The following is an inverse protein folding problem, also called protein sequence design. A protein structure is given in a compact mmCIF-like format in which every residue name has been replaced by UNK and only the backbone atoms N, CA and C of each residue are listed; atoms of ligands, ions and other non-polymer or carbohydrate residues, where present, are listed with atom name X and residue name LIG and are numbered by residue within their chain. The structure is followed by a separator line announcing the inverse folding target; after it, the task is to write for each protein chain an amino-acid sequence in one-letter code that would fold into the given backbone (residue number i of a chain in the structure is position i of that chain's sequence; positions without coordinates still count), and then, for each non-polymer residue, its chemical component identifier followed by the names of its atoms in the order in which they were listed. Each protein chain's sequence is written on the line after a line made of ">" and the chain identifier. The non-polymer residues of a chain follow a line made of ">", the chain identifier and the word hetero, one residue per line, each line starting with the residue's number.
data_IF_164386917106
#
_entry.id   IF_164386917106
#
_cell.length_a   1.000
_cell.length_b   1.000
_cell.length_c   1.000
_cell.angle_alpha   90.00
_cell.angle_beta   90.00
_cell.angle_gamma   90.00
#
_symmetry.space_group_name_H-M   'P 1'
#
loop_
_entity.id
_entity.type
_entity.pdbx_description
1 polymer ?
#
# COMPACT_ATOMS: atom_id res chain seq x y z
N UNK A 1 -20.92 -8.26 -15.31
CA UNK A 1 -20.00 -9.40 -14.43
C UNK A 1 -18.37 -9.58 -14.50
N UNK A 2 -18.02 -9.27 -15.70
CA UNK A 2 -16.54 -9.31 -16.14
C UNK A 2 -15.52 -8.22 -15.54
N UNK A 3 -16.30 -7.36 -15.53
CA UNK A 3 -15.57 -6.18 -14.89
C UNK A 3 -15.33 -6.50 -13.29
N UNK A 4 -16.00 -6.92 -12.48
CA UNK A 4 -16.26 -7.76 -11.00
C UNK A 4 -15.23 -8.85 -11.27
N UNK A 5 -15.17 -9.47 -11.91
CA UNK A 5 -13.96 -10.39 -11.62
C UNK A 5 -12.48 -9.40 -12.38
N UNK A 6 -12.27 -8.69 -13.30
CA UNK A 6 -11.06 -8.05 -13.61
C UNK A 6 -10.46 -7.34 -12.26
N UNK A 7 -11.94 -6.40 -11.83
CA UNK A 7 -11.19 -6.14 -10.51
C UNK A 7 -10.57 -6.85 -8.98
N UNK A 8 -11.65 -7.67 -9.12
CA UNK A 8 -11.32 -8.82 -7.46
C UNK A 8 -10.10 -9.64 -8.01
N UNK A 9 -10.19 -9.82 -9.01
CA UNK A 9 -8.47 -10.69 -9.45
C UNK A 9 -7.28 -10.40 -9.85
N UNK A 10 -7.56 -9.10 -10.36
CA UNK A 10 -6.18 -8.76 -11.16
C UNK A 10 -6.15 -6.98 -10.93
N UNK A 11 -7.04 -6.47 -10.62
CA UNK A 11 -6.39 -5.06 -10.34
C UNK A 11 -6.27 -5.07 -8.74
N UNK A 12 -7.28 -4.88 -7.83
CA UNK A 12 -6.88 -4.94 -6.61
C UNK A 12 -5.53 -5.94 -6.13
N UNK A 13 -5.40 -6.85 -6.39
CA UNK A 13 -4.41 -7.76 -5.56
C UNK A 13 -3.02 -7.60 -6.51
N UNK A 14 -2.83 -7.52 -8.02
CA UNK A 14 -1.89 -7.57 -8.59
C UNK A 14 -1.38 -5.70 -8.56
N UNK A 15 -2.13 -4.90 -9.15
CA UNK A 15 -1.57 -3.82 -9.20
C UNK A 15 -1.60 -2.91 -8.23
N UNK A 16 -2.56 -2.98 -7.12
CA UNK A 16 -2.30 -2.18 -6.04
C UNK A 16 -2.09 -3.45 -4.80
N UNK A 17 -1.41 -4.19 -4.50
CA UNK A 17 -0.26 -4.50 -3.68
C UNK A 17 1.09 -5.79 -4.26
N UNK A 18 0.83 -6.40 -5.36
CA UNK A 18 2.05 -6.79 -5.73
C UNK A 18 3.27 -6.20 -6.06
N UNK A 19 2.88 -5.30 -7.10
CA UNK A 19 3.37 -3.96 -7.68
C UNK A 19 4.25 -2.98 -6.62
N UNK A 20 3.81 -2.52 -5.71
CA UNK A 20 4.61 -1.44 -4.81
C UNK A 20 5.34 -2.62 -3.69
N UNK A 21 4.74 -3.78 -3.12
CA UNK A 21 5.62 -4.83 -2.64
C UNK A 21 6.86 -5.05 -3.60
N UNK A 22 6.75 -5.59 -4.77
CA UNK A 22 8.17 -5.74 -5.67
C UNK A 22 8.71 -4.68 -5.64
N UNK A 23 8.39 -3.18 -5.98
CA UNK A 23 9.21 -1.96 -6.22
C UNK A 23 9.86 -1.86 -4.79
N UNK A 24 9.32 -2.49 -3.81
CA UNK A 24 9.54 -1.66 -2.37
C UNK A 24 10.73 -2.18 -2.19
N UNK A 25 10.56 -4.21 -2.42
CA UNK A 25 11.90 -5.38 -2.36
C UNK A 25 13.08 -4.81 -2.73
N UNK A 26 12.70 -4.56 -4.23
CA UNK A 26 13.43 -4.43 -5.10
C UNK A 26 15.06 -3.06 -5.17
N UNK A 27 13.41 -2.00 -4.24
CA UNK A 27 14.54 -0.48 -3.94
C UNK A 27 15.31 -1.29 -2.38
N UNK A 28 14.57 -1.85 -2.01
CA UNK A 28 15.48 -1.89 -0.72
C UNK A 28 16.80 -2.46 -0.79
N UNK A 29 16.66 -3.92 -1.62
CA UNK A 29 17.91 -4.54 -2.24
C UNK A 29 18.93 -3.50 -3.04
N UNK A 30 18.34 -2.69 -3.80
CA UNK A 30 19.53 -2.48 -4.45
C UNK A 30 19.85 -0.78 -3.46
N UNK A 31 19.30 0.05 -2.32
CA UNK A 31 19.61 0.48 -1.80
C UNK A 31 20.87 -0.04 -0.56
N UNK A 32 20.41 -1.56 -0.39
CA UNK A 32 21.23 -2.24 0.43
C UNK A 32 22.88 -2.51 -0.35
N UNK A 33 22.84 -2.75 -1.66
CA UNK A 33 23.54 -2.81 -2.56
C UNK A 33 24.52 -1.97 -2.66
N UNK A 34 24.10 -0.57 -3.11
CA UNK A 34 24.23 0.70 -3.04
C UNK A 34 24.94 0.89 -1.81
N UNK A 35 24.85 1.06 -1.06
CA UNK A 35 25.61 1.21 0.77
C UNK A 35 26.65 -0.15 0.66
N UNK A 36 26.32 -0.59 0.44
CA UNK A 36 27.41 -2.12 0.40
C UNK A 36 28.85 -1.51 -0.42
N UNK A 37 28.12 -0.91 -2.13
CA UNK A 37 29.38 -0.65 -2.77
C UNK A 37 29.75 0.53 -2.43
N UNK A 38 29.23 1.40 -1.97
CA UNK A 38 29.70 3.11 -1.24
C UNK A 38 30.90 2.63 -0.16
N UNK A 39 30.41 1.50 0.95
CA UNK A 39 31.14 1.78 1.98
C UNK A 39 32.91 1.38 1.33
N UNK A 40 33.19 0.17 0.54
CA UNK A 40 34.35 0.49 -0.46
C UNK A 40 34.93 1.11 -1.02
N UNK A 41 34.13 2.64 -1.02
CA UNK A 41 34.70 3.93 -1.90
C UNK A 41 35.22 5.44 -0.56
N UNK A 42 35.33 4.92 0.47
CA UNK A 42 35.59 6.09 1.20
C UNK A 42 34.82 7.15 0.95
N UNK A 43 33.71 7.21 0.51
CA UNK A 43 32.84 8.82 0.63
C UNK A 43 32.65 9.21 1.85
N UNK A 44 33.08 10.29 2.09
CA UNK A 44 32.43 10.81 3.66
C UNK A 44 31.18 10.77 4.39
N UNK A 45 31.47 10.14 5.81
CA UNK A 45 30.75 9.76 6.79
C UNK A 45 28.71 10.19 6.69
N UNK A 46 29.45 11.74 6.85
CA UNK A 46 28.12 12.09 6.76
C UNK A 46 27.24 12.09 5.51
N UNK A 47 27.31 12.04 4.33
CA UNK A 47 27.05 11.69 3.51
C UNK A 47 25.87 9.98 3.08
N UNK A 48 26.56 9.08 3.81
CA UNK A 48 26.06 7.79 3.98
C UNK A 48 24.87 7.97 4.70
N UNK A 49 25.23 8.66 5.96
CA UNK A 49 23.77 8.63 6.70
C UNK A 49 22.90 9.32 6.43
N UNK A 50 22.76 10.33 6.03
CA UNK A 50 21.54 10.76 4.71
C UNK A 50 21.09 10.29 4.00
N UNK A 51 21.90 9.45 3.10
CA UNK A 51 21.21 8.38 1.86
C UNK A 51 20.37 7.29 2.50
N UNK A 52 21.16 6.52 3.94
CA UNK A 52 20.50 5.90 4.31
C UNK A 52 18.90 5.98 4.99
N UNK A 53 19.13 7.31 5.90
CA UNK A 53 18.13 7.79 6.25
C UNK A 53 16.62 8.32 5.28
N UNK A 54 17.47 8.59 4.36
CA UNK A 54 16.14 8.93 3.09
C UNK A 54 15.66 7.41 2.57
N UNK A 55 16.59 6.65 2.14
CA UNK A 55 15.93 5.18 1.68
C UNK A 55 14.90 4.50 3.33
N UNK A 56 15.57 4.73 4.22
CA UNK A 56 14.75 3.73 5.51
C UNK A 56 13.25 4.98 5.47
N UNK A 57 13.61 6.27 5.40
CA UNK A 57 12.00 7.20 5.43
C UNK A 57 11.04 6.65 3.94
N UNK A 58 11.39 6.42 2.87
CA UNK A 58 10.54 6.11 1.67
C UNK A 58 10.08 4.39 2.17
N UNK A 59 10.72 3.67 2.60
CA UNK A 59 10.55 2.37 2.84
C UNK A 59 9.55 2.64 3.78
N UNK A 60 10.05 3.01 4.67
CA UNK A 60 8.85 3.41 6.14
C UNK A 60 7.34 4.01 5.74
N UNK A 61 7.51 4.59 4.61
CA UNK A 61 6.33 5.92 4.06
C UNK A 61 5.40 4.66 3.05
N UNK A 62 6.23 3.42 2.48
CA UNK A 62 5.79 2.73 1.94
C UNK A 62 4.99 1.60 2.16
N UNK A 63 5.91 1.35 3.68
CA UNK A 63 5.21 0.22 4.83
C UNK A 63 3.86 1.05 5.12
N UNK A 64 3.34 1.91 5.58
CA UNK A 64 2.30 2.64 6.00
C UNK A 64 1.65 3.02 4.74
N UNK A 65 1.87 2.94 3.79
CA UNK A 65 1.05 3.34 2.74
C UNK A 65 0.21 2.11 2.07
N UNK A 66 0.99 0.77 2.70
CA UNK A 66 -0.15 -0.48 2.06
C UNK A 66 -0.91 -1.07 3.28
N UNK A 67 0.19 -0.73 4.82
CA UNK A 67 -1.09 -0.64 5.97
C UNK A 67 -2.33 -0.09 5.91
N UNK A 68 -2.11 1.34 5.90
CA UNK A 68 -3.32 1.96 5.28
C UNK A 68 -3.90 1.89 4.02
N UNK A 69 -3.73 1.39 3.24
CA UNK A 69 -4.41 1.20 1.95
C UNK A 69 -5.10 0.16 1.66
N UNK A 70 -4.30 -1.05 2.67
CA UNK A 70 -5.13 -2.66 2.53
C UNK A 70 -6.57 -2.82 2.71
N UNK A 71 -6.24 -1.98 3.77
CA UNK A 71 -8.02 -1.99 4.69
C UNK A 71 -9.23 -1.53 3.47
N UNK A 72 -8.72 -0.78 3.13
CA UNK A 72 -9.63 0.01 1.71
C UNK A 72 -10.44 -0.52 0.62
N UNK A 73 -8.67 -1.52 0.34
CA UNK A 73 -9.03 -2.70 -0.73
C UNK A 73 -10.14 -3.91 -0.53
N UNK A 74 -9.45 -4.39 1.01
CA UNK A 74 -11.01 -4.81 1.14
C UNK A 74 -11.93 -5.11 1.85
N UNK A 75 -12.83 -3.82 1.74
CA UNK A 75 -13.53 -3.32 1.82
C UNK A 75 -14.66 -2.91 0.00
N UNK A 76 -13.70 -2.40 -0.21
CA UNK A 76 -14.04 -2.22 -1.97
C UNK A 76 -14.67 -3.48 -2.20
N UNK A 77 -13.11 -4.37 -2.46
CA UNK A 77 -13.43 -6.14 -3.00
C UNK A 77 -14.78 -6.86 -1.96
N UNK A 78 -15.04 -6.22 -0.66
CA UNK A 78 -16.40 -6.63 -0.05
C UNK A 78 -17.42 -6.18 -0.59
N UNK A 79 -17.53 -5.21 -0.98
CA UNK A 79 -19.12 -4.02 -1.55
C UNK A 79 -19.25 -4.60 -3.32
N UNK A 80 -18.05 -5.49 -3.91
CA UNK A 80 -18.15 -5.73 -5.05
C UNK A 80 -18.60 -7.27 -5.55
N UNK A 81 -18.40 -8.12 -4.62
CA UNK A 81 -18.65 -8.95 -4.44
C UNK A 81 -19.88 -9.78 -3.51
N UNK A 82 -20.12 -8.93 -2.88
CA UNK A 82 -21.24 -9.47 -1.90
C UNK A 82 -22.34 -8.31 -2.59
N UNK A 83 -23.87 -9.30 -3.24
CA UNK A 83 -24.44 -8.84 -3.94
C UNK A 83 -25.60 -7.78 -2.40
N UNK A 84 -25.05 -6.93 -1.99
CA UNK A 84 -25.88 -6.13 -0.61
C UNK A 84 -27.38 -6.78 -0.65
N UNK A 85 -27.99 -7.58 0.51
CA UNK A 85 -29.26 -7.39 0.18
C UNK A 85 -30.31 -6.20 0.43
N UNK A 86 -30.63 -5.72 -0.06
CA UNK A 86 -30.90 -4.56 -0.33
C UNK A 86 -32.20 -4.26 1.30
N UNK A 87 -32.68 -5.13 1.60
CA UNK A 87 -33.65 -5.48 2.51
C UNK A 87 -33.05 -5.25 3.75
N UNK A 88 -31.97 -5.57 3.99
CA UNK A 88 -31.36 -5.38 5.49
C UNK A 88 -30.56 -3.79 5.65
N UNK A 89 -31.48 -3.00 6.06
CA UNK A 89 -30.73 -1.66 6.18
C UNK A 89 -29.67 -1.21 7.47
N UNK A 90 -29.77 -2.42 8.40
CA UNK A 90 -28.80 -2.58 9.26
C UNK A 90 -27.36 -2.45 8.64
N UNK A 91 -27.31 -3.58 7.80
CA UNK A 91 -25.99 -4.20 7.15
C UNK A 91 -24.94 -2.94 6.17
N UNK A 92 -26.08 -2.42 5.88
CA UNK A 92 -25.97 -1.21 4.79
C UNK A 92 -24.79 0.15 5.23
N UNK A 93 -26.13 -0.10 6.57
CA UNK A 93 -25.00 1.08 7.11
C UNK A 93 -24.03 0.84 7.68
N UNK A 94 -23.63 0.15 8.06
CA UNK A 94 -22.12 -0.63 8.40
C UNK A 94 -21.67 -0.70 7.71
N UNK A 95 -21.74 -1.10 6.30
CA UNK A 95 -20.72 -0.92 5.28
C UNK A 95 -20.12 0.31 4.82
N UNK A 96 -21.45 1.10 5.07
CA UNK A 96 -20.85 2.75 4.58
C UNK A 96 -20.11 3.49 5.64
N UNK A 97 -20.48 3.05 6.96
CA UNK A 97 -19.89 3.60 7.79
C UNK A 97 -17.93 3.59 7.53
N UNK A 98 -17.86 1.93 8.01
CA UNK A 98 -16.78 1.00 7.53
C UNK A 98 -15.96 1.47 6.29
N UNK A 99 -16.62 1.75 5.29
CA UNK A 99 -16.16 2.39 3.91
C UNK A 99 -15.69 3.94 4.37
N UNK A 100 -16.07 5.20 5.01
CA UNK A 100 -16.17 6.24 5.13
C UNK A 100 -14.50 6.27 6.27
N UNK A 101 -14.85 5.34 6.90
CA UNK A 101 -13.80 5.45 7.94
C UNK A 101 -12.56 4.53 7.11
N UNK A 102 -12.42 3.80 6.20
CA UNK A 102 -11.34 3.05 5.45
C UNK A 102 -10.91 4.44 4.58
N UNK A 103 -12.12 5.42 3.89
CA UNK A 103 -11.82 6.60 3.09
C UNK A 103 -10.78 7.33 3.58
N UNK A 104 -11.39 8.09 5.02
CA UNK A 104 -10.86 8.91 5.58
C UNK A 104 -8.91 8.65 6.24
N UNK A 105 -8.82 7.31 6.88
CA UNK A 105 -7.48 6.78 7.13
C UNK A 105 -6.90 7.14 5.61
N UNK A 106 -7.07 6.68 4.46
CA UNK A 106 -6.57 7.07 2.87
C UNK A 106 -6.04 7.97 2.92
N UNK A 107 -7.10 9.42 2.95
CA UNK A 107 -6.76 10.62 2.29
C UNK A 107 -5.95 10.96 3.65
N UNK A 108 -5.81 10.41 5.18
CA UNK A 108 -4.84 10.84 5.80
C UNK A 108 -3.10 10.45 5.39
N UNK A 109 -3.84 9.28 4.66
CA UNK A 109 -1.97 8.64 4.10
C UNK A 109 -1.38 9.09 3.05
N UNK A 110 -2.23 9.69 1.87
CA UNK A 110 -2.07 10.30 0.80
C UNK A 110 -1.55 12.01 1.15
N UNK A 111 -1.77 12.36 1.96
CA UNK A 111 -1.53 13.86 2.82
C UNK A 111 -0.20 14.01 3.41
#
# INVERSE_FOLDING_TARGET
>A
TISKRYYTFFYFPIVTNVLPITTTITSSLLAYRNVRRIVRLQRPVFRRRLDRQMTAITLARVVVLIALGSPYIFISLYQINLNVNTNNYMQLALVELISAVSASLLHINFR
#
